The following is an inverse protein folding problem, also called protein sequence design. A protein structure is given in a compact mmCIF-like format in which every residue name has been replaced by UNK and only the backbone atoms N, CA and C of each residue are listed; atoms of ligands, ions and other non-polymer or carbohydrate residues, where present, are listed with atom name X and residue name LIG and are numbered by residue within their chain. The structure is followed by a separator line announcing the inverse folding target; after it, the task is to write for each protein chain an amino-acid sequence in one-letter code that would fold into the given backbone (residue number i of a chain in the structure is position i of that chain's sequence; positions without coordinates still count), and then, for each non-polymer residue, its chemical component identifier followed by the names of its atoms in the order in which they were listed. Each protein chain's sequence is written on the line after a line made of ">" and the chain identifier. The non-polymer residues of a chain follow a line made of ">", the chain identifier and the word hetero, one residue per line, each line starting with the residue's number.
data_IF_754058355229
#
_entry.id   IF_754058355229
#
_cell.length_a   1.000
_cell.length_b   1.000
_cell.length_c   1.000
_cell.angle_alpha   90.00
_cell.angle_beta   90.00
_cell.angle_gamma   90.00
#
_symmetry.space_group_name_H-M   'P 1'
#
loop_
_entity.id
_entity.type
_entity.pdbx_description
1 polymer ?
#
# COMPACT_ATOMS: atom_id res chain seq x y z
N UNK A 1 61.85 67.66 -9.66
CA UNK A 1 62.89 67.95 -8.85
C UNK A 1 62.40 67.47 -7.15
N UNK A 2 63.34 66.88 -6.10
CA UNK A 2 64.92 66.03 -6.15
C UNK A 2 64.14 64.23 -5.94
N UNK A 3 64.64 63.07 -5.78
CA UNK A 3 65.98 62.51 -6.28
C UNK A 3 66.32 62.35 -4.91
N UNK A 4 67.26 61.65 -5.06
CA UNK A 4 68.08 60.36 -3.73
C UNK A 4 67.35 60.03 -2.30
N UNK A 5 67.74 58.89 -1.85
CA UNK A 5 69.08 58.05 -1.70
C UNK A 5 68.98 57.00 -1.54
N UNK A 6 69.67 55.70 -2.34
CA UNK A 6 70.03 54.59 -2.06
C UNK A 6 71.04 54.08 -0.97
N UNK A 7 70.90 53.04 0.22
CA UNK A 7 71.89 52.30 0.55
C UNK A 7 71.47 50.90 0.66
N UNK A 8 73.07 50.76 -0.17
CA UNK A 8 73.09 48.93 -0.52
C UNK A 8 74.02 48.39 0.86
N UNK A 9 73.79 47.12 1.34
CA UNK A 9 75.44 46.25 1.48
C UNK A 9 74.79 45.29 2.79
N UNK A 10 74.95 43.71 3.01
CA UNK A 10 75.84 43.04 2.12
C UNK A 10 75.55 41.81 2.17
N UNK A 11 75.90 40.42 1.79
CA UNK A 11 76.11 39.52 1.84
C UNK A 11 75.77 38.31 2.66
N UNK A 12 75.30 37.26 2.11
CA UNK A 12 76.07 35.83 2.66
C UNK A 12 75.68 35.20 3.65
N UNK A 13 74.62 34.01 3.42
CA UNK A 13 75.00 32.80 3.73
C UNK A 13 73.95 31.83 3.61
N UNK A 14 74.50 30.66 2.69
CA UNK A 14 73.68 29.37 2.56
C UNK A 14 72.88 28.97 4.13
N UNK A 15 71.73 28.57 4.14
CA UNK A 15 71.47 26.81 4.44
C UNK A 15 70.37 25.93 4.09
N UNK A 16 70.65 25.16 3.20
CA UNK A 16 69.87 24.16 2.87
C UNK A 16 68.61 23.44 3.93
N UNK A 17 67.74 24.07 3.96
CA UNK A 17 66.71 23.30 3.97
C UNK A 17 65.71 22.76 2.83
N UNK A 18 66.04 20.96 2.96
CA UNK A 18 65.32 20.04 2.33
C UNK A 18 64.01 19.88 2.02
N UNK A 19 63.27 20.65 0.71
CA UNK A 19 61.81 20.26 0.41
C UNK A 19 61.44 18.94 0.56
N UNK A 20 61.36 18.37 1.91
CA UNK A 20 60.13 17.21 1.71
C UNK A 20 58.48 17.73 1.66
N UNK A 21 58.06 18.24 0.39
CA UNK A 21 56.76 18.08 0.16
C UNK A 21 56.13 16.91 0.10
N UNK A 22 55.69 16.48 1.35
CA UNK A 22 54.55 15.34 0.72
C UNK A 22 52.95 16.18 0.58
N UNK A 23 52.66 15.68 -0.64
CA UNK A 23 51.76 15.87 -1.17
C UNK A 23 50.96 14.95 0.00
N UNK A 24 50.01 15.80 0.22
CA UNK A 24 48.22 14.86 1.28
C UNK A 24 47.86 13.81 0.49
N UNK A 25 48.21 12.57 0.48
CA UNK A 25 47.43 11.31 -0.34
C UNK A 25 46.02 11.74 -0.91
N UNK A 26 45.44 11.79 -1.81
CA UNK A 26 44.57 11.74 -2.58
C UNK A 26 43.67 10.30 -2.26
N UNK A 27 42.86 10.22 -1.06
CA UNK A 27 42.40 9.40 -0.64
C UNK A 27 41.28 9.36 -1.68
N UNK A 28 41.24 7.81 -2.66
CA UNK A 28 40.54 7.49 -3.78
C UNK A 28 38.73 8.04 -2.83
N UNK A 29 37.89 8.55 -3.87
CA UNK A 29 36.49 9.14 -3.37
C UNK A 29 35.99 8.06 -2.89
N UNK A 30 35.71 7.86 -1.74
CA UNK A 30 35.18 6.58 -0.91
C UNK A 30 33.49 6.88 -1.33
N UNK A 31 33.04 5.94 -2.62
CA UNK A 31 31.74 5.91 -2.66
C UNK A 31 30.70 5.89 -0.99
N UNK A 32 30.26 7.26 -0.80
CA UNK A 32 29.92 7.22 0.54
C UNK A 32 28.63 6.33 0.47
N UNK A 33 28.64 5.39 0.61
CA UNK A 33 27.08 4.15 0.64
C UNK A 33 26.07 5.08 1.48
N UNK A 34 25.21 5.68 0.72
CA UNK A 34 24.00 6.46 1.66
C UNK A 34 22.88 5.62 1.89
N UNK A 35 23.29 5.44 3.46
CA UNK A 35 22.00 4.84 3.77
C UNK A 35 20.75 5.13 3.08
N UNK A 36 19.99 3.96 3.53
CA UNK A 36 18.52 4.24 3.20
C UNK A 36 18.22 5.05 3.90
N UNK A 37 18.17 5.64 4.98
CA UNK A 37 17.68 7.19 5.89
C UNK A 37 18.13 8.29 5.06
N UNK A 38 19.04 8.07 4.42
CA UNK A 38 19.55 9.17 3.87
C UNK A 38 19.06 9.53 2.23
N UNK A 39 18.68 8.49 1.87
CA UNK A 39 17.91 8.59 0.44
C UNK A 39 16.84 8.54 0.68
N UNK A 40 15.67 8.38 1.59
CA UNK A 40 14.28 9.08 1.61
C UNK A 40 14.75 10.16 2.24
N UNK A 41 15.47 10.92 3.18
CA UNK A 41 15.39 12.04 3.32
C UNK A 41 15.97 13.16 2.49
N UNK A 42 16.94 12.75 1.51
CA UNK A 42 16.77 13.44 0.45
C UNK A 42 15.73 13.50 -0.29
N UNK A 43 14.89 12.13 -0.85
CA UNK A 43 13.66 12.59 -1.65
C UNK A 43 12.83 13.58 -0.83
N UNK A 44 12.73 13.01 0.01
CA UNK A 44 10.88 14.54 0.59
C UNK A 44 11.88 15.81 0.87
N UNK A 45 12.94 16.24 0.97
CA UNK A 45 13.40 17.60 0.59
C UNK A 45 13.22 18.13 -0.53
N UNK A 46 14.03 16.61 -1.61
CA UNK A 46 13.62 17.41 -3.08
C UNK A 46 12.47 17.70 -3.88
N UNK A 47 11.39 16.59 -3.29
CA UNK A 47 9.93 16.10 -3.99
C UNK A 47 9.26 16.29 -3.02
N UNK A 48 9.43 16.09 -1.72
CA UNK A 48 8.17 16.43 -0.53
C UNK A 48 7.45 15.00 -0.23
N UNK A 49 7.02 15.16 1.05
CA UNK A 49 6.62 14.17 1.42
C UNK A 49 5.28 13.78 0.71
N UNK A 50 4.50 14.37 -0.39
CA UNK A 50 3.07 13.47 -1.31
C UNK A 50 3.83 12.82 -1.66
N UNK A 51 5.06 13.19 -2.53
CA UNK A 51 5.49 12.48 -3.47
C UNK A 51 6.10 10.70 -2.75
N UNK A 52 6.71 10.77 -1.79
CA UNK A 52 6.85 10.00 -1.14
C UNK A 52 6.00 8.87 -0.66
N UNK A 53 4.47 9.90 -0.33
CA UNK A 53 3.22 8.85 -0.47
C UNK A 53 2.78 8.26 -1.62
N UNK A 54 2.87 8.85 -2.39
CA UNK A 54 2.90 8.25 -3.43
C UNK A 54 3.50 7.11 -4.13
N UNK A 55 4.78 7.06 -4.13
CA UNK A 55 5.57 5.83 -4.45
C UNK A 55 4.95 4.79 -3.49
N UNK A 56 5.10 4.92 -2.00
CA UNK A 56 4.56 4.00 -0.91
C UNK A 56 3.00 3.73 -1.34
N UNK A 57 2.43 3.92 -2.15
CA UNK A 57 1.04 3.82 -2.03
C UNK A 57 0.76 3.07 -3.47
N UNK A 58 1.94 3.07 -4.21
CA UNK A 58 2.44 2.22 -5.12
C UNK A 58 2.34 0.53 -4.55
N UNK A 59 3.78 0.42 -3.98
CA UNK A 59 4.23 -0.24 -3.43
C UNK A 59 3.41 -1.20 -2.55
N UNK A 60 2.71 -0.48 -1.86
CA UNK A 60 1.57 -1.43 -0.71
C UNK A 60 0.44 -2.03 -1.73
N UNK A 61 0.18 -1.19 -3.30
CA UNK A 61 -0.80 -1.85 -4.18
C UNK A 61 -0.40 -2.81 -4.65
N UNK A 62 1.07 -3.12 -4.84
CA UNK A 62 1.30 -4.09 -5.42
C UNK A 62 1.44 -5.63 -4.50
N UNK A 63 1.84 -5.15 -3.62
CA UNK A 63 1.79 -6.39 -2.27
C UNK A 63 0.60 -6.71 -1.94
N UNK A 64 -0.53 -6.22 -2.15
CA UNK A 64 -1.53 -6.08 -1.92
C UNK A 64 -2.29 -6.98 -2.62
N UNK A 65 -1.82 -6.61 -4.08
CA UNK A 65 -2.77 -7.89 -4.98
C UNK A 65 -2.31 -8.80 -4.53
N UNK A 66 -0.37 -9.06 -4.49
CA UNK A 66 -0.14 -10.58 -4.62
C UNK A 66 -0.26 -11.20 -3.15
N UNK A 67 -0.70 -10.03 -1.67
CA UNK A 67 -1.44 -10.98 -0.77
C UNK A 67 -3.31 -11.68 -0.98
N UNK A 68 -3.56 -10.58 -1.96
CA UNK A 68 -4.96 -11.08 -2.09
C UNK A 68 -5.28 -11.98 -3.03
N UNK A 69 -4.39 -12.90 -3.68
CA UNK A 69 -4.29 -13.79 -4.81
C UNK A 69 -3.39 -14.77 -3.80
N UNK A 70 -2.56 -14.69 -3.03
CA UNK A 70 -2.41 -15.49 -1.67
C UNK A 70 -3.24 -16.14 -1.29
N UNK A 71 -4.09 -15.02 -0.19
CA UNK A 71 -5.42 -15.14 0.28
C UNK A 71 -6.69 -15.91 -0.68
N UNK A 72 -7.14 -15.66 -1.61
CA UNK A 72 -8.20 -16.48 -2.33
C UNK A 72 -7.51 -18.10 -2.48
N UNK A 73 -6.27 -18.07 -2.97
CA UNK A 73 -5.55 -19.66 -2.78
C UNK A 73 -5.69 -20.57 -1.51
N UNK A 74 -5.47 -19.58 0.00
CA UNK A 74 -5.71 -20.00 0.87
C UNK A 74 -6.95 -20.75 1.35
N UNK A 75 -7.74 -19.34 0.94
CA UNK A 75 -9.55 -19.90 1.25
C UNK A 75 -10.24 -20.76 0.52
N UNK A 76 -8.91 -21.31 -0.82
CA UNK A 76 -9.70 -22.12 -1.64
C UNK A 76 -9.62 -23.72 -0.79
N UNK A 77 -8.87 -23.90 0.29
CA UNK A 77 -9.06 -24.60 0.99
C UNK A 77 -10.11 -25.20 1.70
N UNK A 78 -11.20 -24.20 2.10
CA UNK A 78 -11.96 -24.14 3.05
C UNK A 78 -13.28 -25.09 2.40
N UNK A 79 -12.67 -25.94 1.22
CA UNK A 79 -13.61 -27.22 0.42
C UNK A 79 -13.58 -28.15 1.01
N UNK A 80 -12.27 -28.62 2.01
CA UNK A 80 -11.84 -29.31 2.87
C UNK A 80 -11.45 -28.92 4.19
N UNK A 81 -12.49 -29.09 4.90
CA UNK A 81 -12.11 -28.39 6.14
C UNK A 81 -11.00 -28.86 7.03
N UNK A 82 -10.74 -30.17 7.32
CA UNK A 82 -9.41 -30.72 7.73
C UNK A 82 -8.00 -30.29 6.89
N UNK A 83 -8.13 -30.10 5.45
CA UNK A 83 -7.31 -29.30 4.89
C UNK A 83 -6.57 -27.88 5.12
N UNK A 84 -8.15 -27.17 5.36
CA UNK A 84 -8.10 -25.94 5.98
C UNK A 84 -7.58 -25.73 6.99
N UNK A 85 -8.19 -26.50 8.33
CA UNK A 85 -7.53 -26.17 9.96
C UNK A 85 -5.81 -26.80 9.49
N UNK A 86 -5.65 -27.46 8.56
CA UNK A 86 -3.86 -28.33 9.15
C UNK A 86 -2.99 -26.75 8.14
N UNK A 87 -3.95 -25.93 7.50
CA UNK A 87 -3.19 -24.70 6.93
C UNK A 87 -3.23 -23.11 7.71
N UNK A 88 -4.56 -23.45 8.51
CA UNK A 88 -4.50 -22.37 9.60
C UNK A 88 -3.35 -22.72 10.88
N UNK A 89 -3.23 -24.26 11.43
CA UNK A 89 -2.40 -24.49 11.86
C UNK A 89 -0.96 -23.63 12.19
N UNK A 90 -0.60 -24.00 10.41
CA UNK A 90 0.58 -23.32 10.33
C UNK A 90 1.10 -21.81 10.14
N UNK A 91 -0.59 -21.40 9.54
CA UNK A 91 -0.58 -19.68 9.83
C UNK A 91 -0.57 -18.91 10.89
N UNK A 92 -1.05 -19.69 11.80
CA UNK A 92 -1.33 -19.45 13.16
C UNK A 92 0.08 -19.14 14.16
N UNK A 93 1.56 -20.20 13.40
CA UNK A 93 2.29 -19.58 14.31
C UNK A 93 2.72 -18.55 14.46
N UNK A 94 3.49 -18.35 15.31
CA UNK A 94 4.38 -16.70 15.44
C UNK A 94 5.15 -15.90 14.52
N UNK A 95 5.63 -16.46 13.50
CA UNK A 95 6.03 -15.89 12.68
C UNK A 95 5.14 -15.10 11.45
N UNK A 96 4.08 -16.26 11.11
CA UNK A 96 3.03 -15.94 10.25
C UNK A 96 1.85 -14.82 10.85
N UNK A 97 1.60 -15.21 12.37
CA UNK A 97 0.56 -14.08 12.70
C UNK A 97 1.45 -12.47 13.12
N UNK A 98 2.91 -12.96 13.10
CA UNK A 98 3.62 -11.58 13.17
C UNK A 98 3.67 -10.94 11.54
N UNK A 99 3.76 -11.60 10.57
CA UNK A 99 3.55 -11.02 9.32
C UNK A 99 2.14 -10.65 8.80
N UNK A 100 0.77 -10.76 9.44
CA UNK A 100 -0.47 -10.87 9.67
C UNK A 100 -0.94 -9.86 10.26
N UNK A 101 -0.21 -9.18 11.46
CA UNK A 101 -0.43 -7.93 11.87
C UNK A 101 0.19 -7.06 11.08
N UNK A 102 1.81 -7.32 10.64
CA UNK A 102 2.44 -6.53 9.72
C UNK A 102 1.71 -6.17 8.86
N UNK A 103 0.74 -7.19 7.75
CA UNK A 103 0.36 -6.65 6.55
C UNK A 103 -1.02 -5.53 6.90
N UNK A 104 -0.83 -5.52 8.31
CA UNK A 104 -2.34 -3.96 8.57
C UNK A 104 -1.81 -3.34 8.25
N UNK A 105 -0.12 -2.87 8.49
CA UNK A 105 0.31 -2.10 7.79
C UNK A 105 0.02 -1.03 6.38
N UNK A 106 0.38 -1.80 5.37
CA UNK A 106 0.08 -1.87 4.29
C UNK A 106 -1.24 -1.73 3.77
N UNK A 107 -2.17 -2.26 3.90
CA UNK A 107 -3.77 -2.10 3.59
C UNK A 107 -4.31 -0.98 4.00
N UNK A 108 -4.01 -0.57 5.59
CA UNK A 108 -4.56 0.81 5.92
C UNK A 108 -4.19 2.04 5.63
N UNK A 109 -2.62 1.86 5.47
CA UNK A 109 -1.74 3.02 4.67
C UNK A 109 -2.71 2.87 3.24
N UNK A 110 -2.80 1.98 2.43
CA UNK A 110 -3.31 1.65 0.95
C UNK A 110 -4.89 2.79 0.85
N UNK A 111 -5.62 2.28 1.80
CA UNK A 111 -6.57 2.72 2.02
C UNK A 111 -6.77 3.88 2.25
N UNK A 112 -6.32 4.31 3.36
CA UNK A 112 -6.15 6.03 3.89
C UNK A 112 -5.37 7.12 2.86
N UNK A 113 -4.70 6.39 2.32
CA UNK A 113 -3.86 7.46 1.19
C UNK A 113 -4.79 7.25 0.12
N UNK A 114 -5.27 6.21 -0.55
CA UNK A 114 -5.89 6.37 -1.36
C UNK A 114 -7.09 6.89 -1.51
N UNK A 115 -7.66 7.18 -0.41
CA UNK A 115 -8.66 8.34 0.05
C UNK A 115 -8.18 9.73 -0.58
N UNK A 116 -6.96 9.98 0.40
CA UNK A 116 -5.94 11.27 0.00
C UNK A 116 -6.43 11.43 -1.52
N UNK A 117 -6.13 10.41 -2.54
CA UNK A 117 -5.67 10.95 -3.50
C UNK A 117 -7.43 10.88 -4.73
N UNK A 118 -8.54 10.13 -3.68
CA UNK A 118 -9.83 10.55 -4.56
C UNK A 118 -10.31 12.02 -4.21
N UNK A 119 -10.20 12.21 -2.50
CA UNK A 119 -10.08 13.74 -2.20
C UNK A 119 -9.43 14.65 -3.32
N UNK A 120 -8.41 14.41 -3.56
CA UNK A 120 -7.38 15.32 -4.51
C UNK A 120 -7.95 15.38 -5.86
N UNK A 121 -8.15 13.93 -6.49
CA UNK A 121 -8.35 14.05 -7.47
C UNK A 121 -10.04 14.77 -8.27
N UNK A 122 -10.93 13.63 -7.33
CA UNK A 122 -12.31 13.69 -7.65
C UNK A 122 -13.06 14.93 -6.58
N UNK A 123 -12.72 15.34 -5.57
CA UNK A 123 -13.64 16.33 -4.44
C UNK A 123 -12.33 17.35 -4.59
N UNK A 124 -11.58 17.90 -5.61
CA UNK A 124 -10.46 18.94 -5.87
C UNK A 124 -9.99 19.51 -4.41
N UNK A 125 -9.76 18.48 -3.24
CA UNK A 125 -9.14 19.29 -2.23
C UNK A 125 -7.70 19.28 -2.64
N UNK A 126 -6.95 20.40 -2.46
CA UNK A 126 -5.90 21.02 -2.48
C UNK A 126 -4.92 20.69 -1.01
N UNK A 127 -5.84 20.86 0.02
CA UNK A 127 -4.28 20.57 1.24
C UNK A 127 -4.46 19.63 1.42
N UNK A 128 -3.03 18.91 0.25
CA UNK A 128 -2.84 17.63 0.72
C UNK A 128 -1.88 17.34 1.64
N UNK A 129 -0.77 18.21 2.04
CA UNK A 129 -0.64 18.00 3.24
C UNK A 129 -1.14 17.87 4.71
N UNK A 130 -2.28 18.52 4.93
CA UNK A 130 -3.05 18.17 6.12
C UNK A 130 -3.94 17.13 6.01
N UNK A 131 -4.21 16.73 4.57
CA UNK A 131 -4.76 15.22 4.59
C UNK A 131 -3.59 14.43 4.58
N UNK A 132 -2.72 14.49 4.08
CA UNK A 132 -1.40 13.27 4.44
C UNK A 132 -1.24 13.47 6.21
N UNK A 133 -1.40 14.04 6.91
CA UNK A 133 -1.17 14.03 8.49
C UNK A 133 -2.35 13.09 9.33
N UNK A 134 -4.24 13.27 8.33
CA UNK A 134 -5.09 12.72 9.07
C UNK A 134 -4.53 11.31 8.11
N UNK A 135 -4.30 11.24 7.05
CA UNK A 135 -3.76 9.84 6.69
C UNK A 135 -3.23 8.82 7.75
N UNK A 136 -2.00 9.43 8.15
CA UNK A 136 -0.89 9.37 9.47
C UNK A 136 -1.82 8.92 10.51
N UNK A 137 -2.24 10.37 11.11
CA UNK A 137 -3.27 10.03 11.98
C UNK A 137 -4.38 8.84 12.70
N UNK A 138 -5.02 9.44 11.66
CA UNK A 138 -6.56 8.34 11.21
C UNK A 138 -6.05 6.66 11.26
N UNK A 139 -4.87 6.78 10.36
CA UNK A 139 -4.34 5.16 9.80
C UNK A 139 -3.74 4.67 11.35
N UNK A 140 -3.32 5.37 12.08
CA UNK A 140 -2.54 4.79 13.50
C UNK A 140 -3.04 4.65 14.32
N UNK A 141 -4.38 5.32 14.42
CA UNK A 141 -5.34 4.85 15.36
C UNK A 141 -5.88 3.69 15.28
N UNK A 142 -6.42 3.31 13.74
CA UNK A 142 -7.16 2.55 13.36
C UNK A 142 -6.21 0.93 13.80
N UNK A 143 -5.07 1.10 13.27
CA UNK A 143 -4.22 0.02 13.37
C UNK A 143 -3.76 -0.44 15.02
N UNK A 144 -3.57 0.82 15.96
CA UNK A 144 -4.03 0.34 17.09
C UNK A 144 -4.98 0.01 17.61
N UNK A 145 -6.18 0.30 17.38
CA UNK A 145 -7.61 -0.27 17.94
C UNK A 145 -7.65 -1.39 17.44
N UNK A 146 -6.87 -1.94 15.97
CA UNK A 146 -7.08 -3.18 15.59
C UNK A 146 -6.48 -4.11 16.79
N UNK A 147 -5.03 -3.68 16.50
CA UNK A 147 -3.94 -4.80 17.27
C UNK A 147 -4.46 -4.93 18.55
N UNK A 148 -5.08 -3.76 19.42
CA UNK A 148 -5.49 -4.30 20.76
C UNK A 148 -7.08 -4.91 20.79
N UNK A 149 -8.01 -5.26 20.00
CA UNK A 149 -9.09 -5.73 19.42
C UNK A 149 -8.38 -7.42 19.21
N UNK A 150 -7.13 -7.90 18.87
CA UNK A 150 -6.52 -8.78 18.14
C UNK A 150 -6.11 -9.19 19.47
N UNK A 151 -5.62 -8.52 20.24
CA UNK A 151 -5.03 -8.66 21.74
C UNK A 151 -5.87 -9.16 22.66
N UNK A 152 -7.06 -8.72 22.66
CA UNK A 152 -8.39 -9.42 23.46
C UNK A 152 -9.09 -10.61 22.64
N UNK A 153 -9.28 -10.45 21.44
CA UNK A 153 -9.55 -11.83 20.56
C UNK A 153 -10.96 -12.10 20.92
N UNK A 154 -11.61 -11.39 21.81
CA UNK A 154 -13.01 -11.96 22.39
C UNK A 154 -14.61 -11.43 22.00
N UNK A 155 -14.53 -10.43 21.30
CA UNK A 155 -15.17 -9.53 20.78
C UNK A 155 -16.53 -10.22 20.06
N UNK A 156 -17.10 -10.04 20.59
CA UNK A 156 -18.50 -10.78 19.41
C UNK A 156 -19.34 -9.46 18.80
N UNK A 157 -19.97 -9.61 17.86
CA UNK A 157 -20.96 -8.99 16.93
C UNK A 157 -21.23 -9.38 15.94
N UNK A 158 -23.00 -9.18 15.40
CA UNK A 158 -23.54 -10.24 14.54
C UNK A 158 -23.25 -9.99 13.38
N UNK A 159 -22.76 -10.99 12.73
CA UNK A 159 -21.74 -10.90 10.80
C UNK A 159 -23.48 -9.90 10.25
N UNK A 160 -24.51 -10.03 10.47
CA UNK A 160 -25.56 -9.32 9.60
C UNK A 160 -25.54 -8.14 9.94
N UNK A 161 -25.76 -7.33 11.10
CA UNK A 161 -25.31 -6.08 11.48
C UNK A 161 -24.20 -5.53 10.98
N UNK A 162 -23.22 -6.32 11.21
CA UNK A 162 -22.52 -5.82 11.29
C UNK A 162 -21.67 -5.21 9.72
N UNK A 163 -21.77 -5.79 8.74
CA UNK A 163 -21.97 -6.28 7.17
C UNK A 163 -23.11 -4.95 6.75
N UNK A 164 -24.42 -5.27 6.99
CA UNK A 164 -25.38 -4.77 6.55
C UNK A 164 -24.50 -2.50 6.75
N UNK A 165 -24.44 -2.39 7.67
CA UNK A 165 -24.13 -0.83 8.28
C UNK A 165 -22.89 -0.81 6.91
N UNK A 166 -21.91 -1.28 7.05
CA UNK A 166 -20.90 -1.05 6.31
C UNK A 166 -20.94 -1.31 4.99
N UNK A 167 -21.79 -1.99 4.41
CA UNK A 167 -22.16 -1.78 2.79
C UNK A 167 -22.84 -0.90 2.82
N UNK A 168 -23.87 -0.33 3.42
CA UNK A 168 -24.34 0.71 3.35
C UNK A 168 -23.62 2.14 2.93
N UNK A 169 -22.87 2.55 4.43
CA UNK A 169 -21.60 3.64 4.56
C UNK A 169 -21.04 3.74 3.33
N UNK A 170 -20.72 2.09 2.58
CA UNK A 170 -19.21 2.08 1.53
C UNK A 170 -20.48 2.41 -0.18
N UNK A 171 -21.54 1.90 -0.08
CA UNK A 171 -22.30 1.90 -1.22
C UNK A 171 -22.83 4.36 -1.00
N UNK A 172 -22.74 4.26 -0.06
CA UNK A 172 -22.74 5.60 0.01
C UNK A 172 -22.13 6.57 -0.58
N UNK A 173 -20.53 6.19 -0.19
CA UNK A 173 -19.37 6.34 -0.42
C UNK A 173 -18.74 6.35 -1.80
N UNK A 174 -19.11 5.23 -2.63
CA UNK A 174 -19.27 5.27 -3.72
C UNK A 174 -20.38 5.97 -4.72
N UNK A 175 -21.34 5.75 -4.39
CA UNK A 175 -22.46 6.66 -4.94
C UNK A 175 -22.30 7.87 -5.16
N UNK A 176 -21.32 8.69 -3.88
CA UNK A 176 -20.80 10.07 -4.28
C UNK A 176 -19.92 10.32 -4.89
N UNK A 177 -18.81 9.66 -5.31
CA UNK A 177 -17.80 8.75 -5.56
C UNK A 177 -18.42 9.35 -7.02
N UNK A 178 -19.19 8.28 -7.80
CA UNK A 178 -20.12 8.15 -8.67
C UNK A 178 -20.88 9.37 -9.31
N UNK A 179 -21.24 10.29 -8.35
CA UNK A 179 -21.77 11.81 -8.56
C UNK A 179 -21.09 12.42 -9.10
N UNK A 180 -19.88 12.04 -8.44
CA UNK A 180 -18.96 13.70 -8.64
C UNK A 180 -18.37 13.45 -10.42
N UNK A 181 -18.24 11.95 -10.86
CA UNK A 181 -17.39 11.57 -11.66
C UNK A 181 -18.07 11.41 -13.45
N UNK A 182 -19.52 11.41 -13.18
CA UNK A 182 -20.58 11.59 -13.80
C UNK A 182 -20.05 12.69 -15.13
N UNK A 183 -19.41 13.60 -14.69
CA UNK A 183 -19.59 14.81 -15.66
C UNK A 183 -17.62 15.00 -15.77
N UNK A 184 -16.48 13.87 -15.31
CA UNK A 184 -15.81 14.45 -15.49
C UNK A 184 -14.66 13.94 -17.37
N UNK A 185 -15.52 13.32 -17.69
CA UNK A 185 -15.32 13.16 -18.95
C UNK A 185 -13.96 11.77 -18.84
N UNK A 186 -13.33 11.44 -17.74
CA UNK A 186 -12.60 10.40 -17.24
C UNK A 186 -13.57 8.89 -18.49
N UNK A 187 -12.34 8.45 -18.65
CA UNK A 187 -12.39 7.03 -19.07
C UNK A 187 -13.22 6.12 -18.35
N UNK A 188 -14.17 5.28 -18.60
CA UNK A 188 -14.75 4.47 -18.01
C UNK A 188 -13.67 3.54 -16.68
N UNK A 189 -12.66 3.14 -17.44
CA UNK A 189 -11.97 1.87 -16.65
C UNK A 189 -11.43 2.82 -15.36
N UNK A 190 -11.20 3.88 -15.66
CA UNK A 190 -10.09 5.12 -14.22
C UNK A 190 -11.43 5.46 -13.85
N UNK A 191 -12.78 5.33 -14.15
CA UNK A 191 -13.88 5.58 -13.35
C UNK A 191 -14.39 4.80 -12.42
N UNK A 192 -14.13 3.46 -13.09
CA UNK A 192 -14.10 2.29 -12.26
C UNK A 192 -13.38 1.95 -11.32
N UNK A 193 -11.99 2.36 -11.55
CA UNK A 193 -10.98 1.88 -10.25
C UNK A 193 -11.13 3.36 -9.17
N UNK A 194 -11.43 5.11 -9.62
CA UNK A 194 -12.03 5.69 -8.13
C UNK A 194 -13.36 4.49 -7.86
N UNK A 195 -13.88 4.55 -8.17
CA UNK A 195 -15.65 3.83 -7.77
C UNK A 195 -15.35 2.57 -6.61
N UNK A 196 -14.36 1.88 -7.24
CA UNK A 196 -14.28 0.71 -6.72
C UNK A 196 -13.11 0.92 -5.50
N UNK A 197 -12.35 2.05 -5.49
CA UNK A 197 -11.62 2.63 -4.14
C UNK A 197 -12.17 3.26 -3.35
N UNK A 198 -12.87 3.79 -3.85
CA UNK A 198 -14.14 4.35 -2.86
C UNK A 198 -15.37 3.10 -2.26
N UNK A 199 -15.81 2.77 -2.17
CA UNK A 199 -16.51 1.10 -1.83
C UNK A 199 -15.27 0.61 -1.20
N UNK A 200 -14.36 0.05 -1.56
CA UNK A 200 -13.38 -0.39 -0.85
C UNK A 200 -12.42 0.06 0.35
N UNK A 201 -12.66 1.77 0.84
CA UNK A 201 -12.14 2.38 1.60
C UNK A 201 -12.77 2.08 2.99
N UNK A 202 -13.72 1.61 2.77
CA UNK A 202 -14.44 0.68 4.32
C UNK A 202 -14.82 -0.76 4.34
N UNK A 203 -14.89 -1.04 3.44
CA UNK A 203 -15.26 -2.62 3.19
C UNK A 203 -13.91 -3.31 3.60
N UNK A 204 -12.85 -3.02 2.82
CA UNK A 204 -11.67 -3.85 3.15
C UNK A 204 -10.95 -3.55 4.52
N UNK A 205 -10.97 -2.39 5.30
CA UNK A 205 -10.37 -2.43 6.43
C UNK A 205 -11.92 -2.95 7.55
N UNK A 206 -12.63 -3.24 7.35
CA UNK A 206 -14.40 -3.39 8.10
C UNK A 206 -14.01 -5.54 7.95
N UNK A 207 -13.49 -5.52 6.78
CA UNK A 207 -13.24 -7.47 6.50
C UNK A 207 -12.09 -7.10 7.37
N UNK A 208 -11.12 -6.70 7.03
CA UNK A 208 -9.73 -7.17 8.17
C UNK A 208 -10.26 -7.25 9.71
N UNK A 209 -10.85 -5.74 10.08
CA UNK A 209 -11.78 -5.46 11.68
C UNK A 209 -12.29 -6.84 12.16
N UNK A 210 -13.78 -7.41 11.17
CA UNK A 210 -14.40 -8.13 11.16
C UNK A 210 -13.60 -9.48 11.40
N UNK A 211 -12.70 -10.34 11.07
CA UNK A 211 -11.87 -11.15 10.79
C UNK A 211 -11.36 -11.47 12.06
N UNK A 212 -10.58 -10.10 12.70
CA UNK A 212 -10.04 -10.05 13.94
C UNK A 212 -10.68 -9.72 15.30
N UNK A 213 -11.88 -9.52 15.04
CA UNK A 213 -12.51 -9.22 16.89
C UNK A 213 -12.46 -10.47 16.91
N UNK A 214 -12.33 -11.82 16.87
CA UNK A 214 -12.24 -13.09 17.65
C UNK A 214 -11.57 -13.75 16.47
N UNK A 215 -10.38 -14.54 16.55
CA UNK A 215 -9.61 -15.48 15.80
C UNK A 215 -10.62 -16.69 15.29
N UNK A 216 -11.35 -17.53 16.01
CA UNK A 216 -12.40 -18.19 15.44
C UNK A 216 -13.29 -17.90 14.07
N UNK A 217 -13.41 -16.15 13.82
CA UNK A 217 -13.82 -15.40 12.77
C UNK A 217 -13.67 -15.72 11.63
N UNK A 218 -11.91 -15.84 11.39
CA UNK A 218 -10.83 -15.80 10.43
C UNK A 218 -10.38 -17.44 10.15
N UNK A 219 -10.43 -18.11 11.12
CA UNK A 219 -9.29 -19.17 10.83
C UNK A 219 -10.32 -20.66 11.44
N UNK A 220 -11.49 -20.19 11.92
CA UNK A 220 -12.28 -21.51 12.35
C UNK A 220 -13.10 -22.11 10.75
N UNK A 221 -12.41 -23.52 10.43
CA UNK A 221 -13.38 -23.61 9.07
C UNK A 221 -15.01 -23.97 9.14
N UNK A 222 -15.48 -24.41 10.40
CA UNK A 222 -16.47 -24.60 10.43
C UNK A 222 -17.20 -23.09 11.19
N UNK A 223 -17.02 -22.22 11.70
CA UNK A 223 -17.32 -20.83 11.89
C UNK A 223 -17.65 -19.69 10.71
N UNK A 224 -16.41 -20.19 9.70
CA UNK A 224 -16.82 -19.81 8.06
C UNK A 224 -17.61 -20.01 7.27
N UNK A 225 -17.85 -21.31 7.03
CA UNK A 225 -18.48 -22.06 6.55
C UNK A 225 -19.86 -21.67 6.80
N UNK A 226 -20.21 -21.74 8.43
CA UNK A 226 -21.86 -21.56 8.88
C UNK A 226 -21.81 -20.52 8.60
N UNK A 227 -21.01 -19.17 8.51
CA UNK A 227 -21.22 -18.07 8.17
C UNK A 227 -21.81 -17.78 6.66
N UNK A 228 -21.02 -18.16 5.70
CA UNK A 228 -21.33 -18.85 3.97
C UNK A 228 -22.77 -19.03 4.53
N UNK A 229 -23.13 -19.80 4.57
CA UNK A 229 -24.89 -20.30 4.42
C UNK A 229 -25.76 -19.15 4.66
N UNK A 230 -25.59 -17.97 4.64
CA UNK A 230 -26.09 -16.51 4.65
C UNK A 230 -25.71 -15.97 3.76
N UNK A 231 -27.01 -15.68 2.44
CA UNK A 231 -26.40 -15.32 1.29
C UNK A 231 -26.55 -13.72 1.11
N UNK A 232 -27.08 -13.28 2.19
CA UNK A 232 -26.21 -11.38 1.85
C UNK A 232 -24.87 -11.37 2.43
N UNK A 233 -24.09 -12.63 3.52
CA UNK A 233 -22.83 -12.56 3.26
C UNK A 233 -22.17 -13.08 2.18
N UNK A 234 -23.08 -13.93 1.51
CA UNK A 234 -22.64 -14.10 0.10
C UNK A 234 -22.19 -13.17 -1.04
N UNK A 235 -23.25 -12.17 -0.89
CA UNK A 235 -23.69 -11.07 -1.40
C UNK A 235 -22.11 -9.83 -1.60
N UNK A 236 -22.26 -9.78 0.13
CA UNK A 236 -20.94 -9.03 0.56
C UNK A 236 -19.50 -9.25 0.06
N UNK A 237 -19.15 -10.55 -0.21
CA UNK A 237 -17.92 -11.56 -0.10
C UNK A 237 -18.17 -11.11 -1.99
N UNK A 238 -19.25 -11.60 -2.59
CA UNK A 238 -18.91 -10.87 -3.78
C UNK A 238 -18.59 -9.65 -4.30
N UNK A 239 -19.56 -9.09 -3.94
CA UNK A 239 -18.75 -7.30 -3.69
C UNK A 239 -17.83 -7.26 -3.45
N UNK A 240 -17.20 -7.38 -2.40
CA UNK A 240 -15.48 -7.47 -2.13
C UNK A 240 -14.68 -8.00 -3.14
N UNK A 241 -15.13 -9.40 -3.34
CA UNK A 241 -14.01 -10.17 -4.77
C UNK A 241 -13.90 -9.37 -6.04
N UNK A 242 -15.33 -8.95 -6.61
CA UNK A 242 -15.10 -8.21 -8.00
C UNK A 242 -14.94 -6.37 -7.84
N UNK A 243 -14.70 -6.31 -7.10
CA UNK A 243 -13.98 -4.70 -6.55
C UNK A 243 -12.72 -4.59 -6.44
N UNK A 244 -11.99 -5.71 -4.99
CA UNK A 244 -10.71 -5.63 -5.01
C UNK A 244 -9.54 -6.36 -6.42
N UNK A 245 -10.33 -7.48 -7.00
CA UNK A 245 -9.70 -8.03 -8.60
C UNK A 245 -9.72 -7.02 -9.24
N UNK A 246 -10.87 -6.46 -9.90
CA UNK A 246 -11.09 -5.18 -10.26
C UNK A 246 -10.21 -4.21 -10.32
N UNK A 247 -9.78 -3.33 -8.83
CA UNK A 247 -9.31 -2.29 -8.23
C UNK A 247 -7.72 -3.06 -8.19
N UNK A 248 -7.35 -4.07 -7.94
CA UNK A 248 -6.07 -4.63 -8.15
C UNK A 248 -5.30 -4.67 -9.30
N UNK A 249 -6.74 -5.20 -10.41
CA UNK A 249 -6.08 -5.40 -11.69
C UNK A 249 -5.65 -4.32 -12.50
N UNK A 250 -6.49 -3.01 -12.51
CA UNK A 250 -6.31 -1.74 -13.28
C UNK A 250 -5.60 -0.90 -12.56
N UNK A 251 -5.30 -1.26 -10.97
CA UNK A 251 -4.26 -0.48 -10.14
C UNK A 251 -2.54 -1.08 -10.71
N UNK A 252 -2.46 -2.48 -10.82
CA UNK A 252 -1.19 -2.99 -11.37
C UNK A 252 -0.67 -2.17 -13.12
N UNK A 253 -2.22 -2.46 -13.96
CA UNK A 253 -2.01 -1.44 -14.92
C UNK A 253 -1.90 -0.56 -15.32
N UNK A 254 -2.29 0.25 -14.18
CA UNK A 254 -2.05 2.02 -14.35
C UNK A 254 -0.61 2.19 -13.82
N UNK A 255 -0.33 1.57 -12.74
CA UNK A 255 1.43 1.47 -12.18
C UNK A 255 2.51 1.20 -13.63
N UNK A 256 2.33 -0.28 -14.40
CA UNK A 256 3.23 -0.27 -15.44
C UNK A 256 2.98 0.29 -16.63
N UNK A 257 1.86 1.70 -16.84
CA UNK A 257 1.96 2.44 -17.80
C UNK A 257 2.62 3.83 -17.56
N UNK A 258 3.20 3.76 -16.03
CA UNK A 258 4.73 4.42 -16.15
C UNK A 258 6.22 4.35 -16.71
N UNK A 259 6.08 2.40 -16.86
CA UNK A 259 7.12 2.52 -17.26
C UNK A 259 7.48 1.68 -18.84
N UNK A 260 6.46 1.28 -19.26
CA UNK A 260 6.44 0.53 -20.33
C UNK A 260 5.99 1.54 -21.66
N UNK A 261 6.71 1.75 -22.47
CA UNK A 261 6.94 2.36 -23.42
C UNK A 261 6.31 1.86 -25.17
N UNK A 262 5.84 0.74 -25.31
CA UNK A 262 5.64 0.24 -26.09
C UNK A 262 4.14 -0.15 -26.39
N UNK A 263 3.39 0.54 -26.94
CA UNK A 263 1.75 0.02 -27.03
C UNK A 263 1.41 -1.22 -27.22
N UNK A 264 2.14 -2.19 -27.90
CA UNK A 264 1.75 -3.36 -27.95
C UNK A 264 2.18 -3.74 -26.88
N UNK A 265 3.21 -4.00 -25.97
CA UNK A 265 3.31 -4.35 -24.65
C UNK A 265 2.52 -3.94 -23.67
N UNK A 266 2.02 -2.69 -23.26
CA UNK A 266 1.19 -2.19 -22.66
C UNK A 266 -0.60 -3.34 -22.73
N UNK A 267 -1.16 -3.27 -24.27
CA UNK A 267 -1.65 -4.51 -24.37
C UNK A 267 -1.29 -5.59 -24.12
N UNK A 268 -0.41 -5.95 -24.21
CA UNK A 268 0.16 -7.44 -24.02
C UNK A 268 -0.31 -7.77 -22.22
N UNK A 269 0.47 -6.84 -21.43
CA UNK A 269 -0.16 -7.03 -20.13
C UNK A 269 -1.41 -6.60 -19.35
N UNK A 270 -2.02 -5.93 -20.43
CA UNK A 270 -3.54 -5.64 -20.38
C UNK A 270 -4.40 -6.89 -20.12
N UNK A 271 -4.20 -7.84 -21.48
CA UNK A 271 -4.75 -9.04 -21.75
C UNK A 271 -4.17 -9.89 -20.48
N UNK A 272 -2.87 -9.65 -20.26
CA UNK A 272 -1.98 -10.85 -19.24
C UNK A 272 -3.11 -10.81 -18.13
N UNK A 273 -3.18 -9.44 -17.29
CA UNK A 273 -3.52 -8.60 -16.16
C UNK A 273 -5.36 -9.20 -16.21
N UNK A 274 -6.25 -9.09 -17.66
CA UNK A 274 -7.13 -9.78 -17.14
C UNK A 274 -7.53 -11.16 -17.20
N UNK A 275 -6.60 -12.50 -17.90
CA UNK A 275 -6.80 -13.74 -17.79
C UNK A 275 -6.26 -13.86 -16.10
N UNK A 276 -5.09 -13.13 -15.92
CA UNK A 276 -5.14 -13.33 -14.36
C UNK A 276 -6.46 -13.10 -13.52
N UNK A 277 -7.05 -12.15 -13.82
CA UNK A 277 -8.02 -11.56 -12.89
C UNK A 277 -9.71 -12.93 -13.02
N UNK A 278 -9.30 -13.73 -14.31
CA UNK A 278 -10.53 -14.36 -14.90
C UNK A 278 -10.26 -15.55 -13.76
N UNK A 279 -8.84 -16.21 -13.95
CA UNK A 279 -8.49 -16.98 -12.95
C UNK A 279 -9.19 -17.16 -11.67
N UNK A 280 -8.88 -15.79 -10.88
CA UNK A 280 -8.82 -15.43 -9.34
C UNK A 280 -9.90 -15.15 -9.24
N UNK A 281 -10.64 -14.74 -10.09
CA UNK A 281 -12.52 -14.66 -9.82
C UNK A 281 -13.19 -15.83 -9.89
N UNK A 282 -12.95 -16.47 -11.10
CA UNK A 282 -13.42 -18.28 -10.85
C UNK A 282 -13.08 -19.05 -9.69
N UNK A 283 -11.67 -18.83 -8.94
CA UNK A 283 -11.48 -19.41 -7.85
C UNK A 283 -12.27 -18.59 -6.93
N UNK A 284 -12.05 -17.34 -6.46
CA UNK A 284 -13.31 -16.70 -5.62
C UNK A 284 -14.31 -17.06 -5.85
N UNK A 285 -15.04 -17.49 -6.96
CA UNK A 285 -16.97 -17.65 -7.04
C UNK A 285 -16.61 -19.31 -6.75
N UNK A 286 -15.87 -20.17 -6.84
CA UNK A 286 -16.27 -20.89 -6.28
C UNK A 286 -16.21 -21.36 -4.60
N UNK A 287 -15.71 -20.33 -3.97
CA UNK A 287 -15.88 -19.98 -2.57
C UNK A 287 -16.95 -19.37 -2.10
N UNK A 288 -17.89 -19.08 -3.21
CA UNK A 288 -19.36 -18.89 -2.38
C UNK A 288 -20.50 -19.72 -2.71
N UNK A 289 -20.23 -21.23 -3.53
CA UNK A 289 -20.65 -21.77 -3.48
C UNK A 289 -20.40 -22.96 -2.17
N UNK A 290 -19.90 -22.81 -1.39
CA UNK A 290 -19.51 -23.44 -0.38
C UNK A 290 -20.90 -23.34 0.94
#
# INVERSE_FOLDING_TARGET
>A
MPAKQAQSRSRSSTRNKSMTTSAPAAGSPGRRVQSLVGVFRLQAKTRGYPFLAAWAHRVSGILLVLYVWFHILTLSALRDAPRFDAYMKILGSLPFVFLEWLLALPVIYHAMNGARLILYEVFQNRQDEIVLKWVIGLGSLYTFLLGLFMVIGNQTISALLFWVYTAAASVCVAYITVAKLRTSGASIFWKLQRISGAFLFLMAPAHMLFMHLNPATGHDAQVIIARMGNPFIKLVDLALLAGVLYHGAYGLYSIGQDYILSAKVKTGVAVLLCFVTLVFAWAGLKLLLI
#
